data_IF_437761241870
#
_entry.id   IF_437761241870
#
_cell.length_a   1.000
_cell.length_b   1.000
_cell.length_c   1.000
_cell.angle_alpha   90.00
_cell.angle_beta   90.00
_cell.angle_gamma   90.00
#
_symmetry.space_group_name_H-M   'P 1'
#
loop_
_entity.id
_entity.type
_entity.pdbx_description
1 polymer ?
#
# COMPACT_ATOMS: atom_id res chain seq x y z
N UNK A 1 -45.41 14.94 14.10
CA UNK A 1 -44.85 15.91 13.95
C UNK A 1 -43.73 16.47 14.83
N UNK A 2 -43.57 16.01 16.01
CA UNK A 2 -42.30 16.31 16.87
C UNK A 2 -41.41 15.26 16.84
N UNK A 3 -41.83 13.87 16.66
CA UNK A 3 -40.96 12.93 16.48
C UNK A 3 -39.88 12.96 15.41
N UNK A 4 -40.13 13.50 13.75
CA UNK A 4 -39.71 13.68 12.83
C UNK A 4 -38.13 14.65 13.31
N UNK A 5 -38.58 15.55 13.92
CA UNK A 5 -37.88 16.73 14.34
C UNK A 5 -36.61 16.57 14.85
N UNK A 6 -36.79 15.84 16.41
CA UNK A 6 -36.14 15.02 17.25
C UNK A 6 -34.68 14.43 16.55
N UNK A 7 -35.45 13.32 15.37
CA UNK A 7 -34.53 12.71 14.35
C UNK A 7 -33.37 13.04 13.56
N UNK A 8 -34.04 14.31 13.22
CA UNK A 8 -33.48 15.09 12.37
C UNK A 8 -32.11 15.80 13.20
N UNK A 9 -32.16 16.70 13.93
CA UNK A 9 -31.36 16.82 15.08
C UNK A 9 -30.38 16.03 15.41
N UNK A 10 -31.11 14.87 16.24
CA UNK A 10 -30.05 13.62 16.45
C UNK A 10 -29.14 13.54 15.35
N UNK A 11 -29.91 13.11 14.11
CA UNK A 11 -28.48 12.48 12.77
C UNK A 11 -28.15 13.83 12.55
N UNK A 12 -28.27 15.51 12.41
CA UNK A 12 -27.36 16.30 12.53
C UNK A 12 -26.38 16.59 13.26
N UNK A 13 -26.33 16.86 14.47
CA UNK A 13 -26.19 16.50 15.83
C UNK A 13 -24.66 15.58 15.77
N UNK A 14 -25.03 13.99 15.50
CA UNK A 14 -24.28 13.45 15.22
C UNK A 14 -22.87 13.01 14.05
N UNK A 15 -23.93 14.06 12.96
CA UNK A 15 -22.72 14.38 11.90
C UNK A 15 -21.37 15.34 12.15
N UNK A 16 -22.24 16.14 12.81
CA UNK A 16 -21.16 17.19 13.15
C UNK A 16 -20.44 17.55 14.06
N UNK A 17 -21.06 16.45 15.43
CA UNK A 17 -20.01 16.32 16.76
C UNK A 17 -19.33 15.28 16.29
N UNK A 18 -19.52 14.34 15.54
CA UNK A 18 -18.48 12.90 15.17
C UNK A 18 -18.56 13.22 13.66
N UNK A 19 -17.80 14.31 13.67
CA UNK A 19 -17.23 14.39 12.23
C UNK A 19 -16.63 13.48 11.51
N UNK A 20 -16.94 13.54 10.08
CA UNK A 20 -17.19 12.22 9.77
C UNK A 20 -15.77 11.36 9.63
N UNK A 21 -15.89 10.74 10.70
CA UNK A 21 -15.18 9.13 11.22
C UNK A 21 -14.16 8.90 9.78
N UNK A 22 -12.72 9.42 10.57
CA UNK A 22 -11.71 9.31 9.88
C UNK A 22 -11.43 8.48 9.13
N UNK A 23 -12.10 7.66 7.55
CA UNK A 23 -11.70 7.05 7.25
C UNK A 23 -9.90 6.58 7.16
N UNK A 24 -9.79 5.35 7.31
CA UNK A 24 -8.45 5.27 7.08
C UNK A 24 -7.39 5.34 5.82
N UNK A 25 -8.32 5.62 4.34
CA UNK A 25 -7.81 6.20 3.57
C UNK A 25 -7.73 7.84 4.12
N UNK A 26 -8.01 8.19 4.45
CA UNK A 26 -7.56 9.65 5.44
C UNK A 26 -6.30 9.80 5.82
N UNK A 27 -5.84 9.01 7.12
CA UNK A 27 -4.80 9.28 7.74
C UNK A 27 -3.78 8.48 6.93
N UNK A 28 -4.05 7.68 6.17
CA UNK A 28 -3.12 6.41 5.65
C UNK A 28 -2.61 6.94 4.18
N UNK A 29 -3.09 8.31 3.91
CA UNK A 29 -3.00 8.92 2.41
C UNK A 29 -1.58 9.73 2.13
N UNK A 30 -1.49 9.74 0.43
CA UNK A 30 -0.97 10.98 -0.15
C UNK A 30 -1.41 11.95 0.13
N UNK A 31 -0.64 13.26 0.33
CA UNK A 31 -1.42 14.15 0.71
C UNK A 31 -2.40 14.81 -0.61
N UNK A 32 -3.21 15.59 -0.42
CA UNK A 32 -4.44 16.07 -1.29
C UNK A 32 -3.68 16.34 -2.50
N UNK A 33 -3.76 15.94 -3.93
CA UNK A 33 -3.68 15.75 -5.12
C UNK A 33 -2.04 15.02 -5.86
N UNK A 34 -1.32 14.73 -4.49
CA UNK A 34 -0.79 13.40 -4.80
C UNK A 34 -0.91 11.99 -4.34
N UNK A 35 -0.32 11.75 -5.38
CA UNK A 35 -0.17 10.08 -5.56
C UNK A 35 0.65 9.11 -5.74
N UNK A 36 0.70 7.84 -5.53
CA UNK A 36 2.51 7.34 -5.17
C UNK A 36 2.89 6.78 -6.62
N UNK A 37 3.77 6.77 -6.41
CA UNK A 37 4.47 6.49 -8.17
C UNK A 37 6.14 5.26 -7.61
N UNK A 38 6.28 5.38 -5.97
CA UNK A 38 7.53 4.19 -5.95
C UNK A 38 6.93 4.18 -4.42
N UNK A 39 8.02 3.12 -3.77
CA UNK A 39 7.75 2.24 -2.77
C UNK A 39 8.95 2.25 -2.37
N UNK A 40 9.18 1.96 -0.50
CA UNK A 40 10.21 0.94 -0.75
C UNK A 40 9.53 -0.10 0.44
N UNK A 41 10.33 -1.51 0.19
CA UNK A 41 10.47 -2.15 1.26
C UNK A 41 11.10 -2.51 2.72
N UNK A 42 11.35 -3.18 3.84
CA UNK A 42 11.64 -3.35 4.75
C UNK A 42 11.28 -5.23 4.78
N UNK A 43 12.66 -5.91 4.84
CA UNK A 43 12.56 -7.45 4.80
C UNK A 43 13.62 -8.08 5.44
N UNK A 44 13.13 -9.05 6.31
CA UNK A 44 14.25 -9.89 7.36
C UNK A 44 15.04 -10.25 6.32
N UNK A 45 16.45 -10.28 6.55
CA UNK A 45 17.49 -11.02 6.24
C UNK A 45 17.39 -12.60 6.41
N UNK A 46 18.00 -13.55 5.43
CA UNK A 46 18.47 -14.75 5.69
C UNK A 46 18.61 -15.22 7.03
N UNK A 47 18.17 -15.90 8.09
CA UNK A 47 17.94 -16.28 9.08
C UNK A 47 18.98 -18.12 9.24
N UNK A 48 20.04 -17.89 9.54
CA UNK A 48 20.09 -19.42 9.76
C UNK A 48 20.21 -20.26 8.68
N UNK A 49 20.18 -21.67 8.38
CA UNK A 49 20.14 -22.70 7.48
C UNK A 49 18.54 -22.64 6.62
N UNK A 50 17.64 -22.42 7.05
CA UNK A 50 16.35 -22.22 6.83
C UNK A 50 16.38 -20.90 6.02
N UNK A 51 16.54 -20.57 4.26
CA UNK A 51 17.08 -19.80 3.56
C UNK A 51 15.58 -18.84 3.38
N UNK A 52 14.38 -18.73 3.63
CA UNK A 52 13.09 -18.35 2.78
C UNK A 52 12.06 -17.88 3.58
N UNK A 53 12.27 -17.75 5.33
CA UNK A 53 11.15 -17.57 6.16
C UNK A 53 10.84 -16.29 6.37
N UNK A 54 10.77 -15.89 5.45
CA UNK A 54 10.87 -13.87 5.30
C UNK A 54 9.85 -13.21 4.92
N UNK A 55 9.10 -12.47 5.85
CA UNK A 55 8.18 -11.75 5.08
C UNK A 55 8.74 -10.15 5.04
N UNK A 56 7.72 -9.02 4.73
CA UNK A 56 7.82 -7.82 4.37
C UNK A 56 7.60 -7.37 6.12
N UNK A 57 8.18 -6.47 6.81
CA UNK A 57 8.54 -5.82 7.70
C UNK A 57 7.53 -4.37 8.15
N UNK A 58 8.53 -3.90 6.94
CA UNK A 58 8.15 -2.45 6.92
C UNK A 58 7.52 -2.27 5.18
N UNK A 59 6.97 -0.58 5.37
CA UNK A 59 6.87 -0.19 3.54
C UNK A 59 6.23 0.98 4.06
N UNK A 60 7.01 1.95 3.01
CA UNK A 60 7.44 3.14 2.70
C UNK A 60 6.72 3.52 1.20
N UNK A 61 5.38 4.16 1.07
CA UNK A 61 5.08 4.96 -0.35
C UNK A 61 5.81 6.15 -0.31
N UNK A 62 5.67 6.49 -1.35
CA UNK A 62 6.25 7.79 -1.74
C UNK A 62 5.77 8.53 -2.73
N UNK A 63 4.96 9.94 -2.52
CA UNK A 63 3.66 10.38 -2.61
C UNK A 63 4.29 11.57 -3.79
N UNK A 64 4.03 11.32 -4.55
CA UNK A 64 4.38 12.14 -5.98
C UNK A 64 3.45 12.71 -6.84
N UNK A 65 3.74 13.53 -7.78
CA UNK A 65 2.17 14.49 -9.08
C UNK A 65 1.93 13.42 -9.83
N UNK A 66 0.85 13.41 -10.08
CA UNK A 66 0.46 12.61 -10.61
C UNK A 66 1.18 12.44 -12.27
N UNK A 67 1.47 13.05 -12.53
CA UNK A 67 1.71 13.60 -13.89
C UNK A 67 3.43 12.26 -14.04
N UNK A 68 4.05 11.97 -13.27
CA UNK A 68 5.06 10.61 -12.78
C UNK A 68 6.44 11.61 -12.87
N UNK A 69 7.07 12.91 -13.59
CA UNK A 69 7.84 13.25 -13.77
C UNK A 69 8.68 13.38 -13.28
N UNK A 70 8.21 13.69 -11.66
CA UNK A 70 9.22 13.57 -10.15
C UNK A 70 9.04 12.48 -9.23
N UNK A 71 10.40 12.30 -9.13
CA UNK A 71 10.42 11.14 -8.12
C UNK A 71 11.14 11.67 -6.91
N UNK A 72 10.44 12.16 -5.67
CA UNK A 72 10.80 12.66 -4.88
C UNK A 72 10.53 11.99 -3.47
N UNK A 73 11.45 12.10 -1.83
CA UNK A 73 10.87 10.96 -0.79
C UNK A 73 10.80 11.64 0.40
N UNK A 74 10.71 13.27 -0.12
CA UNK A 74 10.02 14.00 1.22
C UNK A 74 8.54 14.24 1.70
N UNK A 75 8.13 13.33 0.79
CA UNK A 75 6.39 12.79 1.03
C UNK A 75 6.25 11.94 1.08
N UNK A 76 6.04 10.94 2.32
CA UNK A 76 5.75 9.33 2.14
C UNK A 76 4.63 8.93 2.89
N UNK A 77 4.05 7.55 2.74
CA UNK A 77 3.32 7.13 4.13
C UNK A 77 4.63 6.11 4.25
N UNK A 78 5.01 6.24 5.47
CA UNK A 78 5.31 4.84 6.32
C UNK A 78 4.45 3.65 7.06
N UNK A 79 4.69 2.59 7.00
CA UNK A 79 3.64 2.00 8.13
C UNK A 79 4.92 0.28 7.95
N UNK A 80 4.81 -0.11 9.28
CA UNK A 80 5.48 -1.34 9.44
C UNK A 80 4.93 -1.96 10.56
N UNK A 81 6.21 -2.90 11.44
CA UNK A 81 6.40 -3.17 12.86
C UNK A 81 7.60 -2.96 13.29
N UNK A 82 7.30 -2.02 14.11
CA UNK A 82 8.26 -1.10 14.42
C UNK A 82 9.37 -1.93 15.41
N UNK A 83 9.03 -3.21 15.42
CA UNK A 83 10.40 -4.46 16.27
C UNK A 83 11.41 -5.02 15.54
N UNK A 84 12.54 -4.12 15.24
CA UNK A 84 13.48 -4.46 15.28
C UNK A 84 13.59 -6.17 14.66
N UNK A 85 13.68 -7.03 13.90
CA UNK A 85 14.41 -7.99 14.02
C UNK A 85 16.05 -7.69 13.62
N UNK A 86 17.23 -7.76 14.24
CA UNK A 86 18.09 -7.22 14.29
C UNK A 86 18.98 -7.42 12.53
N UNK A 87 18.30 -7.68 12.15
CA UNK A 87 18.69 -8.54 10.59
C UNK A 87 17.99 -8.05 9.30
N UNK A 88 16.93 -6.92 9.72
CA UNK A 88 16.02 -6.11 8.68
C UNK A 88 16.63 -5.20 7.65
N UNK A 89 16.55 -5.12 6.74
CA UNK A 89 17.27 -4.90 5.60
C UNK A 89 16.24 -3.51 4.54
N UNK A 90 16.37 -2.69 4.97
CA UNK A 90 15.32 -1.56 3.51
C UNK A 90 16.39 -2.41 1.94
N UNK A 91 15.25 -2.60 1.21
CA UNK A 91 15.36 -2.71 0.18
C UNK A 91 15.71 -1.34 -0.84
N UNK A 92 16.04 -1.88 -1.97
CA UNK A 92 16.57 -0.25 -2.92
C UNK A 92 14.52 0.17 -3.14
N UNK A 93 14.72 1.46 -3.69
CA UNK A 93 12.94 2.22 -3.62
C UNK A 93 13.41 1.83 -5.14
N UNK A 94 12.01 1.43 -5.21
CA UNK A 94 11.01 0.81 -6.61
C UNK A 94 10.53 1.99 -7.24
N UNK A 95 11.17 2.39 -8.42
CA UNK A 95 9.92 3.58 -8.85
C UNK A 95 9.18 3.29 -10.14
N UNK A 96 8.24 4.00 -10.11
CA UNK A 96 7.44 3.89 -11.41
C UNK A 96 8.41 4.47 -12.76
N UNK A 97 8.29 4.04 -13.85
CA UNK A 97 9.52 4.97 -14.73
C UNK A 97 8.60 6.18 -15.13
N UNK A 98 9.71 6.90 -15.42
CA UNK A 98 9.19 8.46 -15.69
C UNK A 98 8.07 8.81 -16.26
N UNK A 99 7.11 9.90 -15.77
CA UNK A 99 5.78 9.87 -16.68
C UNK A 99 4.85 8.58 -16.32
N UNK A 100 4.44 8.06 -15.18
CA UNK A 100 3.81 6.94 -15.15
C UNK A 100 3.56 7.13 -13.08
N UNK A 101 2.67 6.19 -12.93
CA UNK A 101 2.18 6.40 -11.32
C UNK A 101 2.17 4.90 -11.05
N UNK A 102 2.15 4.54 -9.61
CA UNK A 102 1.34 3.51 -9.41
C UNK A 102 0.22 3.22 -9.63
N UNK A 103 -0.76 2.46 -10.67
CA UNK A 103 -2.09 2.07 -10.83
C UNK A 103 -2.60 0.49 -10.57
N UNK A 104 -1.94 0.10 -9.63
CA UNK A 104 -2.06 -1.35 -9.03
C UNK A 104 -0.97 -1.80 -8.59
N UNK A 105 -1.23 -2.86 -7.30
CA UNK A 105 -0.42 -3.85 -6.88
C UNK A 105 -0.89 -4.97 -6.79
N UNK A 106 0.22 -5.54 -6.58
CA UNK A 106 0.29 -7.49 -6.46
C UNK A 106 1.08 -7.59 -5.42
N UNK A 107 0.53 -8.96 -4.30
CA UNK A 107 1.14 -8.64 -3.14
C UNK A 107 1.41 -10.82 -3.17
N UNK A 108 3.10 -10.88 -2.77
CA UNK A 108 3.08 -12.69 -3.09
C UNK A 108 2.73 -12.89 -1.24
N UNK A 109 1.76 -13.93 -0.76
CA UNK A 109 1.90 -14.61 -0.19
C UNK A 109 1.60 -15.47 0.40
N UNK A 110 2.79 -15.74 1.56
CA UNK A 110 2.77 -17.48 2.47
C UNK A 110 1.69 -17.62 3.65
N UNK A 111 1.05 -18.21 3.53
CA UNK A 111 -0.05 -18.28 4.72
C UNK A 111 -0.36 -19.84 4.88
N UNK A 112 0.46 -20.82 5.06
CA UNK A 112 0.18 -22.15 5.53
C UNK A 112 1.24 -23.45 4.78
N UNK A 113 1.81 -22.85 3.83
CA UNK A 113 3.00 -24.10 3.04
C UNK A 113 4.45 -24.02 4.07
N UNK A 114 4.65 -22.90 4.26
CA UNK A 114 6.12 -22.79 5.00
C UNK A 114 5.33 -22.07 5.87
N UNK A 115 5.76 -20.69 6.63
CA UNK A 115 5.79 -20.31 8.23
C UNK A 115 5.18 -18.92 7.91
N UNK A 116 4.46 -18.94 7.30
CA UNK A 116 2.97 -18.35 7.87
C UNK A 116 3.44 -16.70 7.38
N UNK A 117 4.65 -16.25 6.48
CA UNK A 117 5.24 -15.24 6.32
C UNK A 117 4.49 -13.87 6.34
N UNK A 118 3.16 -14.24 5.91
CA UNK A 118 2.43 -13.16 5.39
C UNK A 118 2.93 -12.70 3.72
N UNK A 119 2.99 -11.35 3.76
CA UNK A 119 3.42 -10.86 2.97
C UNK A 119 4.89 -11.08 2.70
N UNK A 120 5.24 -11.64 1.52
CA UNK A 120 6.56 -11.89 1.58
C UNK A 120 7.24 -11.46 0.09
N UNK A 121 6.65 -10.87 -1.04
CA UNK A 121 7.21 -9.86 -2.04
C UNK A 121 5.78 -8.97 -2.74
N UNK A 122 6.26 -8.03 -3.08
CA UNK A 122 5.28 -7.07 -3.60
C UNK A 122 5.61 -6.40 -4.97
N UNK A 123 4.42 -6.45 -5.82
CA UNK A 123 4.71 -6.02 -7.51
C UNK A 123 3.63 -5.04 -7.54
N UNK A 124 4.41 -3.84 -7.99
CA UNK A 124 3.64 -2.43 -8.40
C UNK A 124 3.43 -2.66 -10.41
N UNK A 125 2.44 -2.35 -10.20
CA UNK A 125 1.90 -2.35 -11.66
C UNK A 125 1.63 -0.37 -11.79
N UNK A 126 2.80 0.02 -13.16
CA UNK A 126 3.00 0.96 -13.20
C UNK A 126 2.41 1.47 -14.44
N UNK A 127 2.10 2.54 -14.73
CA UNK A 127 0.93 3.22 -16.31
C UNK A 127 0.83 4.69 -15.74
N UNK A 128 0.17 5.34 -17.09
CA UNK A 128 -0.67 6.49 -16.76
C UNK A 128 -1.57 6.46 -16.12
N UNK A 129 -2.77 7.34 -15.08
CA UNK A 129 -3.83 7.34 -14.76
C UNK A 129 -4.60 6.75 -15.75
N UNK A 130 -5.18 7.90 -16.98
CA UNK A 130 -5.72 7.49 -17.88
C UNK A 130 -5.85 6.45 -19.30
N UNK A 131 -4.55 5.51 -18.76
CA UNK A 131 -4.13 4.48 -19.56
C UNK A 131 -5.33 3.10 -19.65
N UNK A 132 -5.51 2.82 -20.61
CA UNK A 132 -6.94 1.64 -20.57
C UNK A 132 -5.72 0.06 -20.12
N UNK A 133 -6.53 -0.32 -18.75
CA UNK A 133 -5.76 -1.34 -17.97
C UNK A 133 -5.62 -2.72 -18.70
N UNK A 134 -5.98 -2.81 -19.81
CA UNK A 134 -5.70 -3.89 -20.70
C UNK A 134 -4.08 -4.07 -21.40
N UNK A 135 -3.32 -2.82 -21.69
CA UNK A 135 -2.67 -2.38 -22.06
C UNK A 135 -1.26 -2.62 -21.22
N UNK A 136 0.28 -3.00 -21.40
CA UNK A 136 1.23 -3.14 -21.11
C UNK A 136 1.23 -2.38 -20.11
N UNK A 137 1.24 -2.78 -18.81
CA UNK A 137 1.51 -2.17 -17.56
C UNK A 137 3.38 -2.52 -16.67
N UNK A 138 4.42 -1.68 -16.55
CA UNK A 138 5.29 -1.74 -16.21
C UNK A 138 5.59 -2.39 -14.88
N UNK A 139 6.28 -4.00 -14.75
CA UNK A 139 6.01 -4.43 -13.34
C UNK A 139 7.28 -2.96 -12.57
N UNK A 140 7.23 -2.62 -11.69
CA UNK A 140 8.76 -2.43 -10.58
C UNK A 140 8.32 -3.02 -9.34
N UNK A 141 9.47 -4.13 -9.48
CA UNK A 141 9.73 -4.47 -8.14
C UNK A 141 10.88 -5.52 -7.71
N UNK A 142 11.25 -5.66 -6.73
CA UNK A 142 12.59 -6.51 -6.52
C UNK A 142 12.68 -7.60 -6.23
N UNK A 143 13.20 -8.88 -6.83
CA UNK A 143 12.63 -10.58 -6.58
C UNK A 143 13.19 -10.71 -5.27
N UNK A 144 12.84 -10.75 -4.03
CA UNK A 144 13.18 -11.05 -3.20
C UNK A 144 13.76 -12.55 -2.99
N UNK A 145 13.21 -13.49 -3.52
CA UNK A 145 13.54 -14.80 -4.12
C UNK A 145 12.61 -15.99 -3.15
N UNK A 146 11.51 -15.20 -2.67
CA UNK A 146 10.81 -15.76 -1.14
C UNK A 146 9.64 -17.24 -1.66
N UNK A 147 8.94 -17.22 -0.74
CA UNK A 147 8.09 -18.68 -0.57
C UNK A 147 7.00 -17.68 -0.71
N UNK A 148 5.69 -19.02 -1.35
CA UNK A 148 4.31 -18.39 -1.24
C UNK A 148 3.68 -18.14 -2.71
N UNK A 149 2.61 -17.55 -2.92
CA UNK A 149 1.86 -17.63 -4.00
C UNK A 149 1.39 -16.24 -4.05
N UNK A 150 1.57 -15.11 -5.73
CA UNK A 150 0.73 -14.31 -6.07
C UNK A 150 -0.91 -14.10 -5.73
N UNK A 151 -1.00 -13.44 -4.67
CA UNK A 151 -2.86 -13.31 -5.22
C UNK A 151 -2.82 -12.12 -6.12
N UNK A 152 -4.42 -12.19 -6.08
CA UNK A 152 -5.23 -11.46 -7.16
C UNK A 152 -4.36 -9.69 -6.83
N UNK A 153 -4.10 -9.71 -8.11
CA UNK A 153 -3.69 -8.26 -8.22
C UNK A 153 -4.98 -7.24 -7.92
N UNK A 154 -4.45 -5.87 -7.36
CA UNK A 154 -5.65 -4.98 -6.69
C UNK A 154 -5.29 -4.11 -8.22
N UNK A 155 -6.11 -3.46 -9.00
CA UNK A 155 -6.00 -2.77 -10.01
C UNK A 155 -6.77 -1.39 -9.74
N UNK A 156 -6.45 0.32 -10.04
CA UNK A 156 -7.60 1.00 -9.93
C UNK A 156 -7.76 1.30 -11.38
N UNK A 157 -8.90 2.15 -10.82
CA UNK A 157 -9.93 2.22 -12.04
C UNK A 157 -9.54 3.24 -13.14
N UNK A 158 -9.61 3.70 -14.33
CA UNK A 158 -9.02 4.43 -15.46
C UNK A 158 -9.37 5.20 -14.62
N UNK A 159 -8.45 6.61 -14.98
CA UNK A 159 -8.41 8.17 -14.69
C UNK A 159 -8.37 7.57 -13.14
N UNK A 160 -8.10 7.19 -12.34
CA UNK A 160 -7.28 6.64 -11.12
C UNK A 160 -5.85 5.98 -11.24
N UNK A 161 -5.11 6.63 -9.54
CA UNK A 161 -3.62 6.46 -9.28
C UNK A 161 -3.66 5.84 -7.75
N UNK A 162 -2.69 4.85 -7.60
CA UNK A 162 -2.89 4.29 -5.91
C UNK A 162 -2.69 5.83 -5.17
N UNK A 163 -3.22 6.00 -3.86
CA UNK A 163 -3.20 6.94 -3.51
C UNK A 163 -2.98 6.87 -1.44
N UNK A 164 -3.35 5.80 -1.34
CA UNK A 164 -3.60 5.42 0.30
C UNK A 164 -2.75 3.83 0.53
N UNK A 165 -2.40 3.15 1.52
CA UNK A 165 -2.64 1.58 1.66
C UNK A 165 -2.95 1.64 3.45
N UNK A 166 -2.83 0.79 3.54
CA UNK A 166 -3.34 0.35 5.15
C UNK A 166 -3.09 -1.05 5.39
N UNK A 167 -1.43 -1.72 5.92
CA UNK A 167 -1.25 -2.57 6.52
C UNK A 167 -1.71 -3.33 7.50
N UNK A 168 -2.44 -4.61 7.30
CA UNK A 168 -2.71 -5.30 8.55
C UNK A 168 -1.05 -6.12 8.96
N UNK A 169 -1.19 -5.80 10.31
CA UNK A 169 -0.09 -6.52 11.09
C UNK A 169 -0.48 -7.45 11.86
N UNK A 170 -0.10 -8.59 11.74
CA UNK A 170 -0.02 -9.71 13.32
C UNK A 170 1.17 -9.99 14.15
N UNK A 171 1.07 -9.33 15.83
CA UNK A 171 2.39 -8.95 16.17
C UNK A 171 2.49 -10.68 16.63
N UNK A 172 3.56 -11.18 16.55
CA UNK A 172 4.98 -10.27 16.30
C UNK A 172 5.56 -10.54 14.76
N UNK A 173 4.83 -10.69 14.25
CA UNK A 173 4.97 -11.06 12.42
C UNK A 173 4.92 -9.93 11.54
N UNK A 174 5.30 -10.34 10.28
CA UNK A 174 5.59 -9.30 9.47
C UNK A 174 4.20 -8.73 8.70
N UNK A 175 3.91 -8.21 8.25
CA UNK A 175 2.68 -7.48 7.46
C UNK A 175 1.74 -8.93 6.30
N UNK A 176 0.86 -8.55 6.64
CA UNK A 176 -0.47 -9.78 6.84
C UNK A 176 -1.03 -10.01 5.19
N UNK A 177 -1.36 -8.75 5.46
CA UNK A 177 -2.05 -8.34 3.98
C UNK A 177 -2.36 -6.34 4.32
N UNK A 178 -2.60 -6.44 2.98
CA UNK A 178 -2.42 -4.45 2.44
C UNK A 178 -4.28 -4.46 1.90
N UNK A 179 -4.38 -3.29 2.58
CA UNK A 179 -5.59 -2.41 2.08
C UNK A 179 -5.18 -1.70 1.21
N UNK A 180 -5.11 -1.39 -0.20
CA UNK A 180 -5.00 -0.35 -1.20
C UNK A 180 -5.96 0.90 -2.04
N UNK A 181 -6.19 2.05 -1.60
CA UNK A 181 -7.03 3.24 -1.79
C UNK A 181 -6.76 3.63 -2.90
N UNK A 182 -7.62 4.11 -4.11
CA UNK A 182 -7.16 4.86 -5.29
C UNK A 182 -7.84 5.88 -5.43
N UNK A 183 -6.95 6.98 -5.92
CA UNK A 183 -7.72 8.49 -6.07
C UNK A 183 -7.39 8.63 -7.36
N UNK A 184 -9.01 9.70 -7.94
CA UNK A 184 -9.29 9.93 -8.96
C UNK A 184 -8.53 11.16 -9.25
N UNK A 185 -7.58 11.29 -10.58
CA UNK A 185 -6.75 12.26 -10.68
C UNK A 185 -6.89 12.93 -12.47
#
# INVERSE_FOLDING_TARGET
MHLLIVLLIFTVFFADVYGAIQTWEKEFACPEGLVINGYQVKSQTKQGWFTYDYGVTDMVFFCNTPDGKNQNTDKNITRGNFYPYDNDIWRKIQWCPTGTVVIGMANKLDFGKFDNAGITDICSYCGRPEDDRTKKTYSAWEDLNTHGSWARDQMCDVGSALASFYPKIFKPQAIQYITYGCRKV
#
